data_IF_947563479827
#
_entry.id   IF_947563479827
#
_cell.length_a   1.000
_cell.length_b   1.000
_cell.length_c   1.000
_cell.angle_alpha   90.00
_cell.angle_beta   90.00
_cell.angle_gamma   90.00
#
_symmetry.space_group_name_H-M   'P 1'
#
loop_
_entity.id
_entity.type
_entity.pdbx_description
1 polymer ?
#
# COMPACT_ATOMS: atom_id res chain seq x y z
N UNK A 1 23.78 46.54 39.51
CA UNK A 1 23.32 45.01 39.37
C UNK A 1 22.13 44.55 38.47
N UNK A 2 21.94 44.70 37.12
CA UNK A 2 20.72 44.93 37.09
C UNK A 2 20.69 43.91 36.16
N UNK A 3 20.01 42.67 35.73
CA UNK A 3 19.83 41.57 34.93
C UNK A 3 19.21 41.82 33.91
N UNK A 4 19.71 41.51 32.83
CA UNK A 4 18.85 41.37 31.63
C UNK A 4 18.84 39.58 31.74
N UNK A 5 17.23 39.45 31.67
CA UNK A 5 17.03 38.46 31.17
C UNK A 5 15.75 38.11 30.60
N UNK A 6 14.64 38.96 29.70
CA UNK A 6 14.03 38.81 28.79
C UNK A 6 14.33 38.99 27.23
N UNK A 7 15.38 38.85 26.48
CA UNK A 7 15.39 38.49 25.09
C UNK A 7 15.41 37.19 24.94
N UNK A 8 15.95 36.65 25.43
CA UNK A 8 16.40 35.13 25.22
C UNK A 8 14.88 33.79 24.74
N UNK A 9 14.20 34.47 25.70
CA UNK A 9 12.75 33.31 25.99
C UNK A 9 11.74 33.71 24.66
N UNK A 10 11.78 35.42 24.68
CA UNK A 10 10.73 35.89 23.04
C UNK A 10 11.75 35.16 21.95
N UNK A 11 12.80 35.26 21.73
CA UNK A 11 13.37 34.55 20.73
C UNK A 11 13.55 33.17 20.56
N UNK A 12 13.70 32.11 21.59
CA UNK A 12 13.10 31.02 21.33
C UNK A 12 11.46 30.36 21.00
N UNK A 13 10.64 30.86 21.31
CA UNK A 13 9.49 31.01 21.12
C UNK A 13 8.72 31.26 20.14
N UNK A 14 9.67 32.38 19.39
CA UNK A 14 9.35 32.39 18.01
C UNK A 14 9.98 32.11 16.87
N UNK A 15 10.90 30.97 17.15
CA UNK A 15 11.67 30.01 16.34
C UNK A 15 10.73 28.70 16.72
N UNK A 16 10.53 28.45 17.64
CA UNK A 16 9.93 27.03 17.69
C UNK A 16 8.21 27.63 16.65
N UNK A 17 7.64 28.35 17.12
CA UNK A 17 6.28 28.76 16.38
C UNK A 17 6.86 28.95 14.99
N UNK A 18 8.48 29.23 13.93
CA UNK A 18 8.13 28.92 12.82
C UNK A 18 8.71 27.90 12.14
N UNK A 19 9.29 26.95 13.27
CA UNK A 19 9.73 25.71 12.95
C UNK A 19 8.13 24.41 13.04
N UNK A 20 7.20 24.32 13.79
CA UNK A 20 5.96 24.22 13.81
C UNK A 20 5.43 24.54 12.11
N UNK A 21 5.62 25.94 12.00
CA UNK A 21 4.78 26.77 10.33
C UNK A 21 5.08 25.82 9.43
N UNK A 22 6.51 25.33 9.19
CA UNK A 22 6.98 24.80 8.48
C UNK A 22 7.33 23.26 8.42
N UNK A 23 6.91 22.37 9.45
CA UNK A 23 6.95 21.04 9.91
C UNK A 23 5.14 20.87 9.06
N UNK A 24 3.83 21.60 9.86
CA UNK A 24 2.78 21.66 9.05
C UNK A 24 2.67 22.33 7.87
N UNK A 25 3.39 23.01 7.26
CA UNK A 25 3.35 22.94 5.55
C UNK A 25 3.98 21.87 5.08
N UNK A 26 5.05 21.44 5.68
CA UNK A 26 5.53 20.43 4.96
C UNK A 26 4.69 18.76 5.21
N UNK A 27 4.00 18.70 5.63
CA UNK A 27 2.83 17.53 6.49
C UNK A 27 1.31 18.31 5.05
N UNK A 28 1.11 19.23 5.41
CA UNK A 28 0.13 19.55 4.01
C UNK A 28 0.46 19.54 2.65
N UNK A 29 1.90 19.57 2.47
CA UNK A 29 2.40 19.50 0.82
C UNK A 29 2.30 17.99 0.44
N UNK A 30 2.50 17.15 1.71
CA UNK A 30 2.29 15.56 1.23
C UNK A 30 0.50 15.33 1.43
N UNK A 31 0.15 15.64 1.85
CA UNK A 31 -1.43 15.11 2.40
C UNK A 31 -2.03 15.69 0.96
N UNK A 32 -1.63 16.93 0.38
CA UNK A 32 -1.70 17.06 -0.68
C UNK A 32 -1.73 16.05 -1.97
N UNK A 33 -0.68 15.44 -2.14
CA UNK A 33 -0.74 14.18 -2.81
C UNK A 33 -1.38 13.03 -2.81
N UNK A 34 -1.66 13.07 -1.56
CA UNK A 34 -2.48 12.13 -1.31
C UNK A 34 -3.58 12.04 -1.59
N UNK A 35 -4.34 13.54 -1.33
CA UNK A 35 -6.03 13.74 -1.68
C UNK A 35 -5.86 14.05 -3.44
N UNK A 36 -5.04 14.15 -3.98
CA UNK A 36 -4.86 13.93 -5.32
C UNK A 36 -4.96 12.36 -6.31
N UNK A 37 -4.08 11.78 -5.43
CA UNK A 37 -4.29 10.01 -5.90
C UNK A 37 -5.53 9.65 -5.24
N UNK A 38 -6.18 9.99 -4.22
CA UNK A 38 -7.42 9.85 -3.79
C UNK A 38 -8.75 10.26 -4.92
N UNK A 39 -8.13 11.21 -5.60
CA UNK A 39 -9.23 12.17 -6.25
C UNK A 39 -9.30 10.96 -7.72
N UNK A 40 -7.99 10.49 -8.12
CA UNK A 40 -7.77 9.30 -9.17
C UNK A 40 -8.21 8.71 -9.21
N UNK A 41 -8.28 7.99 -7.89
CA UNK A 41 -8.68 6.57 -7.53
C UNK A 41 -10.22 6.58 -7.55
N UNK A 42 -10.87 7.74 -7.05
CA UNK A 42 -12.13 7.77 -7.61
C UNK A 42 -12.56 7.87 -8.83
N UNK A 43 -11.90 8.42 -9.84
CA UNK A 43 -12.10 8.76 -11.11
C UNK A 43 -12.13 7.23 -11.87
N UNK A 44 -10.99 6.43 -11.74
CA UNK A 44 -10.54 5.02 -11.56
C UNK A 44 -11.41 3.94 -11.62
N UNK A 45 -12.53 4.36 -10.20
CA UNK A 45 -13.53 3.29 -10.06
C UNK A 45 -14.45 3.55 -11.11
N UNK A 46 -14.68 4.42 -11.60
CA UNK A 46 -15.74 4.56 -12.71
C UNK A 46 -15.60 4.57 -14.19
N UNK A 47 -14.37 5.02 -14.30
CA UNK A 47 -13.67 5.17 -15.54
C UNK A 47 -12.47 4.44 -15.94
N UNK A 48 -12.24 3.17 -16.61
CA UNK A 48 -11.40 2.02 -17.27
C UNK A 48 -10.15 2.61 -17.57
N UNK A 49 -10.53 3.62 -18.15
CA UNK A 49 -9.26 3.93 -19.43
C UNK A 49 -8.36 5.27 -17.82
N UNK A 50 -8.53 5.34 -16.90
CA UNK A 50 -8.17 6.11 -15.77
C UNK A 50 -7.31 4.98 -15.06
N UNK A 51 -7.45 3.56 -14.98
CA UNK A 51 -7.34 2.65 -14.15
C UNK A 51 -5.46 2.70 -14.22
N UNK A 52 -4.63 2.49 -15.53
CA UNK A 52 -3.22 2.05 -15.58
C UNK A 52 -2.73 3.58 -15.00
N UNK A 53 -3.22 4.47 -15.12
CA UNK A 53 -2.83 6.10 -14.86
C UNK A 53 -2.82 5.98 -13.19
N UNK A 54 -3.85 5.76 -12.26
CA UNK A 54 -3.89 5.16 -11.05
C UNK A 54 -3.27 4.10 -10.68
N UNK A 55 -2.93 3.35 -11.41
CA UNK A 55 -2.29 2.30 -10.78
C UNK A 55 -0.66 2.23 -10.87
N UNK A 56 -0.35 3.22 -11.55
CA UNK A 56 1.10 3.85 -11.60
C UNK A 56 1.43 4.57 -10.75
N UNK A 57 0.28 5.49 -10.28
CA UNK A 57 0.76 6.73 -9.36
C UNK A 57 0.46 5.80 -7.90
N UNK A 58 -0.36 4.75 -7.60
CA UNK A 58 -0.37 4.18 -6.60
C UNK A 58 0.35 3.59 -5.82
N UNK A 59 1.67 2.65 -6.95
CA UNK A 59 3.26 2.65 -6.45
C UNK A 59 3.47 3.69 -5.02
N UNK A 60 3.52 4.84 -5.07
CA UNK A 60 4.14 5.96 -4.69
C UNK A 60 3.20 6.44 -3.22
N UNK A 61 2.04 5.73 -3.16
CA UNK A 61 1.09 5.91 -1.79
C UNK A 61 1.93 5.64 -0.87
N UNK A 62 2.76 4.52 -0.32
CA UNK A 62 3.55 3.79 0.90
C UNK A 62 4.44 5.31 1.10
N UNK A 63 5.19 5.38 -0.02
CA UNK A 63 5.94 6.79 0.41
C UNK A 63 5.18 8.00 1.31
N UNK A 64 4.58 8.08 0.56
CA UNK A 64 3.84 10.05 1.00
C UNK A 64 3.34 9.49 2.12
N UNK A 65 2.70 7.78 2.79
CA UNK A 65 2.37 7.94 3.67
C UNK A 65 3.67 7.84 5.33
N UNK A 66 4.51 7.13 4.51
CA UNK A 66 5.80 7.22 5.50
C UNK A 66 6.00 9.05 5.76
N UNK A 67 6.20 9.46 4.36
CA UNK A 67 6.50 10.99 4.68
C UNK A 67 5.64 11.56 5.55
N UNK A 68 4.36 11.53 5.25
CA UNK A 68 3.08 12.17 6.05
C UNK A 68 3.65 11.79 7.59
N UNK A 69 3.53 10.45 7.92
CA UNK A 69 3.89 9.63 9.25
C UNK A 69 4.81 10.55 9.97
N UNK A 70 6.04 10.38 9.65
CA UNK A 70 7.43 11.08 9.79
C UNK A 70 6.98 12.76 9.97
N UNK A 71 6.03 14.07 9.45
CA UNK A 71 6.14 15.03 9.41
C UNK A 71 4.73 15.37 10.22
N UNK A 72 4.38 14.40 10.47
CA UNK A 72 3.13 14.67 11.45
C UNK A 72 3.70 14.33 13.20
N UNK A 73 4.88 13.33 13.27
CA UNK A 73 5.63 12.96 14.27
C UNK A 73 5.97 14.37 14.83
N UNK A 74 7.19 14.78 13.38
CA UNK A 74 7.79 15.93 13.92
C UNK A 74 6.90 17.07 14.84
N UNK A 75 5.60 17.16 13.91
CA UNK A 75 4.73 18.71 14.42
C UNK A 75 3.89 17.83 16.29
N UNK A 76 4.26 16.91 16.51
CA UNK A 76 3.59 16.23 17.71
C UNK A 76 4.92 16.69 18.49
N UNK A 77 6.09 16.67 18.00
CA UNK A 77 7.47 16.88 18.99
C UNK A 77 7.45 18.35 19.40
N UNK A 78 7.21 19.00 18.44
CA UNK A 78 7.03 20.68 18.41
C UNK A 78 5.88 20.96 19.44
N UNK A 79 4.97 20.38 19.34
CA UNK A 79 4.01 20.93 20.19
C UNK A 79 3.73 20.13 21.55
N UNK A 80 4.16 18.87 22.10
CA UNK A 80 4.87 18.74 22.91
C UNK A 80 6.01 19.82 23.56
N UNK A 81 6.50 20.23 23.21
CA UNK A 81 7.80 21.07 23.66
C UNK A 81 7.23 22.53 24.05
N UNK A 82 6.07 22.84 23.00
CA UNK A 82 5.28 24.13 23.01
C UNK A 82 4.56 24.10 24.61
N UNK A 83 4.31 22.55 24.78
CA UNK A 83 2.95 22.28 25.91
C UNK A 83 1.78 22.59 25.63
N UNK A 84 1.53 22.35 24.02
CA UNK A 84 0.37 22.90 22.68
C UNK A 84 -0.32 21.46 22.69
N UNK A 85 -0.71 20.81 23.49
CA UNK A 85 -1.07 19.04 23.53
C UNK A 85 -2.45 19.16 22.99
N UNK A 86 -3.27 19.94 23.54
CA UNK A 86 -4.88 20.09 23.34
C UNK A 86 -5.23 21.07 21.54
N UNK A 87 -4.44 21.35 21.16
CA UNK A 87 -4.39 21.93 19.65
C UNK A 87 -3.78 21.12 18.79
N UNK A 88 -3.07 19.89 19.30
CA UNK A 88 -2.58 18.91 18.54
C UNK A 88 -3.95 17.73 18.35
N UNK A 89 -4.26 17.34 19.32
CA UNK A 89 -5.48 16.93 19.26
C UNK A 89 -7.19 17.09 18.48
N UNK A 90 -7.23 19.11 18.49
CA UNK A 90 -7.86 19.26 17.97
C UNK A 90 -7.86 19.79 16.55
N UNK A 91 -6.66 19.55 16.14
CA UNK A 91 -6.54 20.14 14.71
C UNK A 91 -5.05 19.12 13.89
N UNK A 92 -4.23 18.47 14.59
CA UNK A 92 -3.65 17.92 13.95
C UNK A 92 -3.50 16.66 13.56
N UNK A 93 -4.58 15.74 14.85
CA UNK A 93 -4.61 14.41 15.39
C UNK A 93 -6.10 14.15 13.90
N UNK A 94 -6.77 15.28 13.57
CA UNK A 94 -7.78 15.04 12.79
C UNK A 94 -7.24 14.50 11.60
N UNK A 95 -6.55 15.37 11.21
CA UNK A 95 -6.15 15.12 9.61
C UNK A 95 -4.97 14.07 9.58
N UNK A 96 -4.70 13.13 10.72
CA UNK A 96 -4.21 11.71 11.00
C UNK A 96 -5.43 10.68 10.10
N UNK A 97 -6.17 10.69 11.18
CA UNK A 97 -7.77 10.25 11.01
C UNK A 97 -7.76 10.32 9.34
N UNK A 98 -7.65 11.46 9.16
CA UNK A 98 -8.21 11.45 7.42
C UNK A 98 -7.02 11.09 6.39
N UNK A 99 -6.21 10.76 6.41
CA UNK A 99 -5.02 10.08 5.98
C UNK A 99 -5.26 8.87 5.78
N UNK A 100 -5.82 8.18 7.27
CA UNK A 100 -6.18 7.12 7.47
C UNK A 100 -6.97 6.19 6.14
N UNK A 101 -8.45 7.13 6.67
CA UNK A 101 -9.50 6.94 5.84
C UNK A 101 -9.12 7.33 4.20
N UNK A 102 -8.34 8.09 3.50
CA UNK A 102 -8.31 8.61 2.21
C UNK A 102 -7.08 6.79 1.53
N UNK A 103 -6.13 7.01 2.63
CA UNK A 103 -4.86 5.81 2.33
C UNK A 103 -5.94 4.32 2.11
N UNK A 104 -7.10 4.20 3.00
CA UNK A 104 -7.88 2.62 3.33
C UNK A 104 -9.03 2.75 1.80
N UNK A 105 -8.98 3.66 1.59
CA UNK A 105 -10.20 3.94 0.27
C UNK A 105 -9.19 3.56 -1.18
N UNK A 106 -8.14 4.07 -1.17
CA UNK A 106 -7.41 4.23 -2.51
C UNK A 106 -7.04 2.78 -2.42
N UNK A 107 -6.24 2.44 -1.15
CA UNK A 107 -6.24 0.50 -1.29
C UNK A 107 -6.87 -0.39 -1.82
N UNK A 108 -8.45 0.22 -1.15
CA UNK A 108 -9.53 -0.66 -1.86
C UNK A 108 -9.45 -0.71 -2.88
N UNK A 109 -9.59 0.53 -3.80
CA UNK A 109 -9.89 0.80 -5.32
C UNK A 109 -8.77 0.04 -5.64
N UNK A 110 -7.42 0.14 -5.65
CA UNK A 110 -5.93 -0.18 -5.71
C UNK A 110 -6.54 -2.45 -6.25
N UNK A 111 -6.94 -2.84 -5.00
CA UNK A 111 -7.48 -4.38 -5.22
C UNK A 111 -8.57 -4.50 -5.89
N UNK A 112 -9.79 -3.81 -6.35
CA UNK A 112 -10.57 -3.80 -7.42
C UNK A 112 -9.95 -3.94 -8.50
N UNK A 113 -9.34 -2.73 -9.03
CA UNK A 113 -8.86 -2.86 -10.19
C UNK A 113 -7.75 -4.03 -10.49
N UNK A 114 -6.92 -4.66 -9.63
CA UNK A 114 -6.41 -5.77 -9.84
C UNK A 114 -7.06 -6.84 -10.16
N UNK A 115 -8.33 -6.90 -9.47
CA UNK A 115 -9.17 -8.57 -9.22
C UNK A 115 -9.85 -8.45 -11.24
N UNK A 116 -10.42 -6.90 -11.62
CA UNK A 116 -11.02 -6.98 -12.33
C UNK A 116 -10.29 -7.01 -13.86
N UNK A 117 -9.01 -6.82 -13.73
CA UNK A 117 -7.93 -7.19 -14.73
C UNK A 117 -7.98 -8.99 -14.92
N UNK A 118 -7.98 -9.38 -14.02
CA UNK A 118 -7.55 -10.86 -13.12
C UNK A 118 -8.65 -11.63 -14.37
N UNK A 119 -10.05 -11.02 -14.11
CA UNK A 119 -11.16 -11.60 -14.81
C UNK A 119 -11.42 -11.52 -16.30
N UNK A 120 -10.75 -10.85 -16.76
CA UNK A 120 -10.30 -10.94 -18.26
C UNK A 120 -10.02 -11.71 -19.30
N UNK A 121 -8.87 -12.35 -18.79
CA UNK A 121 -8.16 -13.58 -19.08
C UNK A 121 -8.99 -14.96 -19.60
N UNK A 122 -9.92 -15.07 -18.98
CA UNK A 122 -10.76 -16.57 -18.93
C UNK A 122 -11.91 -16.06 -19.95
N UNK A 123 -11.51 -15.98 -21.31
CA UNK A 123 -12.03 -16.77 -22.78
C UNK A 123 -11.87 -17.82 -23.02
N UNK A 124 -12.03 -18.74 -22.91
CA UNK A 124 -11.21 -19.78 -23.89
C UNK A 124 -11.57 -19.48 -25.49
N UNK A 125 -10.20 -19.26 -26.33
CA UNK A 125 -10.47 -19.35 -27.70
C UNK A 125 -10.75 -20.84 -28.05
N UNK A 126 -12.15 -20.90 -28.28
CA UNK A 126 -12.76 -22.17 -29.23
C UNK A 126 -12.30 -21.92 -30.97
N UNK A 127 -10.49 -21.88 -31.39
CA UNK A 127 -10.70 -22.71 -32.82
C UNK A 127 -9.87 -23.90 -33.10
N UNK A 128 -10.24 -24.26 -33.88
CA UNK A 128 -9.34 -25.86 -34.47
C UNK A 128 -8.41 -25.12 -35.13
N UNK A 129 -6.75 -25.78 -35.62
CA UNK A 129 -5.91 -26.34 -36.44
C UNK A 129 -5.19 -25.43 -36.56
N UNK A 130 -3.96 -26.22 -36.35
CA UNK A 130 -2.94 -26.83 -37.23
C UNK A 130 -1.39 -25.80 -37.18
N UNK A 131 -0.59 -26.21 -36.10
CA UNK A 131 0.62 -25.60 -36.33
C UNK A 131 1.55 -26.64 -35.54
N UNK A 132 2.27 -27.53 -36.39
CA UNK A 132 3.15 -28.44 -35.97
C UNK A 132 4.77 -27.80 -35.27
N UNK A 133 5.09 -27.60 -34.07
CA UNK A 133 6.06 -26.92 -33.60
C UNK A 133 6.41 -27.90 -32.79
N UNK A 134 7.43 -28.47 -32.41
CA UNK A 134 7.60 -29.56 -31.19
C UNK A 134 8.59 -28.70 -30.04
N UNK A 135 7.20 -27.97 -29.42
CA UNK A 135 7.18 -27.20 -28.34
C UNK A 135 7.41 -28.93 -27.17
N UNK A 136 8.74 -29.00 -26.35
CA UNK A 136 8.75 -29.95 -25.70
C UNK A 136 7.62 -29.32 -24.57
N UNK A 137 6.64 -29.98 -24.53
CA UNK A 137 4.98 -30.36 -23.34
C UNK A 137 5.48 -30.54 -22.47
N UNK A 138 5.28 -30.24 -20.98
CA UNK A 138 5.94 -30.38 -19.67
C UNK A 138 4.51 -31.51 -19.85
N UNK A 139 4.74 -32.46 -18.63
CA UNK A 139 3.84 -33.32 -18.62
C UNK A 139 2.38 -32.24 -18.04
N UNK A 140 1.16 -32.37 -18.26
CA UNK A 140 0.08 -31.79 -17.88
C UNK A 140 -0.27 -32.34 -16.54
N UNK A 141 0.30 -32.16 -14.90
CA UNK A 141 0.03 -32.64 -14.04
C UNK A 141 -1.43 -31.69 -13.50
N UNK A 142 -2.30 -32.47 -13.38
CA UNK A 142 -3.41 -31.87 -12.87
C UNK A 142 -3.32 -32.15 -11.16
N UNK A 143 -3.12 -30.76 -11.09
CA UNK A 143 -2.79 -30.28 -9.58
C UNK A 143 -4.15 -30.98 -8.87
N UNK A 144 -4.24 -32.13 -7.62
CA UNK A 144 -5.52 -31.86 -6.79
C UNK A 144 -6.45 -30.98 -6.88
N UNK A 145 -7.78 -30.74 -7.01
CA UNK A 145 -8.58 -30.04 -6.46
C UNK A 145 -8.84 -30.38 -4.88
N UNK A 146 -8.78 -28.98 -3.90
CA UNK A 146 -9.55 -28.78 -3.17
C UNK A 146 -10.88 -29.03 -2.92
N UNK A 147 -11.58 -29.05 -2.53
CA UNK A 147 -13.49 -29.36 -2.06
C UNK A 147 -13.80 -28.86 -1.37
N UNK A 148 -12.95 -27.72 -0.19
CA UNK A 148 -13.28 -26.68 0.48
C UNK A 148 -13.54 -27.78 1.92
N UNK A 149 -13.13 -28.95 2.27
CA UNK A 149 -13.45 -29.50 3.44
C UNK A 149 -12.61 -29.13 4.12
N UNK A 150 -12.48 -28.66 5.50
CA UNK A 150 -11.13 -28.50 6.04
C UNK A 150 -11.01 -29.61 7.12
N UNK A 151 -11.52 -30.58 6.77
CA UNK A 151 -10.78 -31.84 7.80
C UNK A 151 -10.04 -32.74 6.16
N UNK A 152 -10.40 -32.51 5.18
CA UNK A 152 -9.60 -32.94 4.20
C UNK A 152 -8.59 -31.73 3.84
N UNK A 153 -8.03 -30.99 4.41
CA UNK A 153 -7.03 -30.06 4.25
C UNK A 153 -5.54 -31.04 4.62
N UNK A 154 -5.10 -31.67 5.98
CA UNK A 154 -3.97 -32.45 5.91
C UNK A 154 -3.69 -33.34 4.79
N UNK A 155 -5.13 -34.26 4.30
CA UNK A 155 -4.66 -34.54 3.22
C UNK A 155 -4.37 -34.08 2.27
N UNK A 156 -5.08 -33.38 1.90
CA UNK A 156 -4.63 -31.96 0.19
C UNK A 156 -3.41 -32.02 0.32
N UNK A 157 -2.74 -31.13 1.74
CA UNK A 157 -1.68 -30.66 2.02
C UNK A 157 -0.22 -31.15 1.58
N UNK A 158 -0.72 -33.21 2.11
CA UNK A 158 0.65 -33.58 1.75
C UNK A 158 0.25 -34.12 0.28
N UNK A 159 -0.78 -34.38 -0.42
CA UNK A 159 -0.75 -34.96 -1.67
C UNK A 159 -0.16 -34.02 -2.52
N UNK A 160 -0.57 -32.68 -2.20
CA UNK A 160 0.18 -31.35 -2.85
C UNK A 160 1.57 -31.37 -2.83
N UNK A 161 1.99 -31.63 -1.63
CA UNK A 161 3.32 -31.36 -1.41
C UNK A 161 4.27 -32.55 -1.78
N UNK A 162 3.56 -33.98 -2.08
CA UNK A 162 3.86 -35.24 -3.25
C UNK A 162 4.06 -34.77 -4.64
N UNK A 163 3.38 -34.17 -5.13
CA UNK A 163 3.11 -34.29 -6.28
C UNK A 163 3.83 -32.83 -6.91
N UNK A 164 3.97 -31.57 -6.07
CA UNK A 164 5.14 -30.77 -6.28
C UNK A 164 6.59 -31.11 -5.90
N UNK A 165 6.59 -32.01 -4.82
CA UNK A 165 8.22 -33.04 -5.17
C UNK A 165 8.45 -33.89 -5.92
N UNK A 166 8.07 -34.57 -6.46
CA UNK A 166 7.93 -35.34 -7.80
C UNK A 166 8.34 -34.44 -9.38
N UNK A 167 7.57 -33.12 -9.09
CA UNK A 167 7.70 -32.29 -10.22
C UNK A 167 9.70 -31.38 -10.31
N UNK A 168 10.16 -31.66 -8.72
CA UNK A 168 10.99 -30.83 -8.51
C UNK A 168 12.50 -32.11 -8.80
N UNK A 169 11.67 -33.62 -8.31
CA UNK A 169 12.93 -34.03 -8.87
C UNK A 169 12.83 -34.56 -10.14
N UNK A 170 11.55 -34.46 -10.96
CA UNK A 170 11.91 -34.28 -12.80
C UNK A 170 13.13 -33.23 -13.27
N UNK A 171 12.95 -31.82 -12.74
CA UNK A 171 13.31 -31.10 -12.83
C UNK A 171 15.23 -30.63 -12.46
N UNK A 172 15.27 -31.94 -11.55
CA UNK A 172 17.13 -31.74 -11.03
C UNK A 172 17.23 -30.93 -9.52
N UNK A 173 16.23 -30.58 -8.95
CA UNK A 173 16.23 -29.56 -7.60
C UNK A 173 15.71 -30.57 -6.70
N UNK A 174 16.46 -30.98 -4.98
CA UNK A 174 15.91 -31.59 -4.81
C UNK A 174 14.96 -31.04 -3.51
N UNK A 175 13.99 -31.42 -3.24
CA UNK A 175 13.22 -30.75 -1.95
C UNK A 175 13.95 -31.64 -0.88
N UNK A 176 14.30 -30.58 0.09
CA UNK A 176 14.17 -30.71 1.54
C UNK A 176 13.71 -30.15 2.12
N UNK A 177 12.50 -31.67 3.44
CA UNK A 177 11.90 -31.49 4.60
C UNK A 177 11.42 -30.67 4.80
#
# INVERSE_FOLDING_TARGET
MGRPKRKSETTSVTSESNLLLRSRASRDMTLLKIRMLDTLAKEARTDVEKQPSFMARYLSLDKYVDQFEAQQQEVLNIMLDLGQQDEFNDVDLLITMEVEELCGYIRMIAELVRTTASTTDRVPPQNNSGFTGNTISLPKIELPKFAGDVIQWCYFRDMFRSAVCTVLQLSGTTCTT
#
